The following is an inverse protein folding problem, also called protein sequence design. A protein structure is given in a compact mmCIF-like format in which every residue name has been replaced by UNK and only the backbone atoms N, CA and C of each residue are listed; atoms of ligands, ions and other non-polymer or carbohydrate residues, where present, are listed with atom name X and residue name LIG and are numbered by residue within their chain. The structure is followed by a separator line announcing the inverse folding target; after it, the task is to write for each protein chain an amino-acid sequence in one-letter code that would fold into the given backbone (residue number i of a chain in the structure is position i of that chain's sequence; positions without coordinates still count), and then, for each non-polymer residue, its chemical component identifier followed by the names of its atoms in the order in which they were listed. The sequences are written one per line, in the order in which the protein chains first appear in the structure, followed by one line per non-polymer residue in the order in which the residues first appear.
data_IF_748884373434
#
_entry.id   IF_748884373434
#
_cell.length_a   1.000
_cell.length_b   1.000
_cell.length_c   1.000
_cell.angle_alpha   90.00
_cell.angle_beta   90.00
_cell.angle_gamma   90.00
#
_symmetry.space_group_name_H-M   'P 1'
#
loop_
_entity.id
_entity.type
_entity.pdbx_description
1 polymer ?
#
# COMPACT_ATOMS: atom_id res chain seq x y z
N UNK A 1 -6.04 17.33 -23.39
CA UNK A 1 -6.39 16.64 -22.60
C UNK A 1 -6.96 15.18 -22.49
N UNK A 2 -6.63 14.54 -22.02
CA UNK A 2 -7.13 13.23 -21.33
C UNK A 2 -7.97 13.31 -19.97
N UNK A 3 -8.60 13.28 -19.45
CA UNK A 3 -9.64 13.36 -18.55
C UNK A 3 -11.04 12.60 -18.38
N UNK A 4 -11.23 11.44 -17.76
CA UNK A 4 -12.02 10.97 -16.79
C UNK A 4 -11.89 9.49 -15.83
N UNK A 5 -10.95 10.15 -15.24
CA UNK A 5 -11.10 9.49 -13.61
C UNK A 5 -11.16 8.09 -13.33
N UNK A 6 -9.81 7.47 -13.26
CA UNK A 6 -9.73 6.24 -12.49
C UNK A 6 -9.60 4.78 -13.29
N UNK A 7 -8.40 4.59 -14.49
CA UNK A 7 -8.21 3.64 -14.62
C UNK A 7 -6.89 2.87 -14.05
N UNK A 8 -7.41 2.07 -12.56
CA UNK A 8 -6.73 0.95 -12.07
C UNK A 8 -7.07 -0.36 -13.10
N UNK A 9 -7.69 -0.41 -13.94
CA UNK A 9 -8.39 -1.47 -14.16
C UNK A 9 -7.57 -1.62 -16.07
N UNK A 10 -6.90 -2.75 -15.88
CA UNK A 10 -6.78 -3.76 -17.11
C UNK A 10 -7.25 -4.51 -16.74
N UNK A 11 -7.40 -5.62 -18.33
CA UNK A 11 -7.90 -6.62 -17.82
C UNK A 11 -7.31 -7.94 -17.37
N UNK A 12 -8.30 -8.89 -16.03
CA UNK A 12 -7.40 -9.88 -15.62
C UNK A 12 -6.92 -11.09 -16.65
N UNK A 13 -7.94 -11.65 -17.30
CA UNK A 13 -7.52 -13.04 -17.61
C UNK A 13 -8.05 -12.62 -19.73
N UNK A 14 -7.85 -13.01 -20.93
CA UNK A 14 -7.99 -13.34 -21.89
C UNK A 14 -6.84 -13.07 -23.18
N UNK A 15 -6.12 -13.68 -23.32
CA UNK A 15 -5.75 -14.71 -23.55
C UNK A 15 -4.05 -15.11 -23.58
N UNK A 16 -3.07 -15.34 -22.73
CA UNK A 16 -2.55 -16.92 -22.67
C UNK A 16 -1.33 -16.74 -21.37
N UNK A 17 -1.90 -16.09 -20.16
CA UNK A 17 -1.04 -15.98 -19.08
C UNK A 17 -0.11 -14.63 -18.67
N UNK A 18 -0.69 -13.57 -18.47
CA UNK A 18 -0.54 -12.55 -17.56
C UNK A 18 0.32 -13.04 -15.87
N UNK A 19 1.55 -13.42 -16.27
CA UNK A 19 2.23 -13.43 -14.68
C UNK A 19 2.16 -11.68 -13.95
N UNK A 20 1.19 -11.45 -13.55
CA UNK A 20 1.39 -10.69 -12.50
C UNK A 20 2.27 -10.32 -11.85
N UNK A 21 3.11 -8.99 -12.03
CA UNK A 21 4.02 -9.10 -10.64
C UNK A 21 3.38 -8.66 -9.49
N UNK A 22 2.16 -8.52 -9.62
CA UNK A 22 1.22 -8.02 -7.97
C UNK A 22 -0.27 -8.69 -7.88
N UNK A 23 -0.38 -8.26 -6.97
CA UNK A 23 -1.93 -8.95 -6.40
C UNK A 23 -2.99 -8.39 -6.75
N UNK A 24 -4.16 -8.59 -6.49
CA UNK A 24 -4.95 -7.86 -6.58
C UNK A 24 -5.59 -6.90 -5.81
N UNK A 25 -5.08 -7.31 -4.46
CA UNK A 25 -5.11 -6.55 -3.64
C UNK A 25 -4.17 -5.15 -3.29
N UNK A 26 -3.21 -5.47 -4.15
CA UNK A 26 -2.06 -4.15 -4.42
C UNK A 26 -2.61 -3.06 -5.05
N UNK A 27 -3.25 -3.87 -6.18
CA UNK A 27 -4.25 -3.04 -7.21
C UNK A 27 -5.23 -1.84 -6.98
N UNK A 28 -5.43 -2.26 -5.28
CA UNK A 28 -6.84 -1.33 -4.68
C UNK A 28 -6.36 -0.86 -3.38
N UNK A 29 -5.52 -1.46 -3.07
CA UNK A 29 -4.50 -0.86 -2.24
C UNK A 29 -4.06 0.81 -1.95
N UNK A 30 -5.03 1.58 -1.11
CA UNK A 30 -4.72 2.63 -1.14
C UNK A 30 -3.31 3.44 -0.34
N UNK A 31 -2.66 2.28 0.37
CA UNK A 31 -1.41 2.30 0.72
C UNK A 31 -0.26 1.46 0.56
N UNK A 32 0.78 2.47 0.00
CA UNK A 32 1.95 2.05 -0.63
C UNK A 32 3.15 0.70 0.12
N UNK A 33 2.83 0.94 1.19
CA UNK A 33 3.70 -0.04 2.12
C UNK A 33 3.02 -0.63 3.89
N UNK A 34 3.16 -1.43 4.22
CA UNK A 34 2.71 -1.80 5.56
C UNK A 34 3.48 -2.25 6.38
N UNK A 35 3.53 -1.15 7.83
CA UNK A 35 4.88 -1.55 8.97
C UNK A 35 3.92 -2.31 9.61
N UNK A 36 4.34 -3.45 9.79
CA UNK A 36 3.96 -4.39 10.68
C UNK A 36 5.01 -4.71 12.42
N UNK A 37 4.13 -4.20 13.23
CA UNK A 37 4.81 -4.24 14.52
C UNK A 37 4.69 -4.92 15.23
N UNK A 38 5.49 -5.57 16.62
CA UNK A 38 4.75 -6.78 17.28
C UNK A 38 3.83 -5.72 18.73
N UNK A 39 2.77 -6.74 18.65
CA UNK A 39 2.03 -6.47 19.85
C UNK A 39 2.61 -5.40 21.52
N UNK A 40 3.68 -5.39 20.98
CA UNK A 40 4.29 -4.52 22.28
C UNK A 40 3.77 -3.09 22.39
N UNK A 41 4.00 -2.98 23.82
CA UNK A 41 3.02 -1.27 23.87
C UNK A 41 4.66 0.35 23.94
N UNK A 42 4.33 0.01 21.95
CA UNK A 42 4.94 1.54 22.21
C UNK A 42 3.86 2.55 21.77
N UNK A 43 4.41 3.46 21.69
CA UNK A 43 3.86 5.03 21.40
C UNK A 43 3.73 5.58 20.34
N UNK A 44 2.77 4.89 20.02
CA UNK A 44 1.76 4.76 18.67
C UNK A 44 2.44 6.43 17.61
N UNK A 45 2.40 7.35 18.50
CA UNK A 45 2.38 9.02 17.92
C UNK A 45 4.21 9.28 17.69
N UNK A 46 4.79 8.46 18.72
CA UNK A 46 6.50 8.65 18.36
C UNK A 46 6.43 7.78 16.94
N UNK A 47 6.44 6.70 16.78
CA UNK A 47 6.13 5.51 15.65
C UNK A 47 5.90 6.54 14.26
N UNK A 48 4.49 7.04 14.60
CA UNK A 48 4.18 7.57 13.09
C UNK A 48 5.15 8.83 12.76
N UNK A 49 4.96 9.82 13.57
CA UNK A 49 6.63 10.69 13.76
C UNK A 49 8.05 10.43 12.91
N UNK A 50 8.21 9.06 13.29
CA UNK A 50 9.73 8.03 12.98
C UNK A 50 9.35 7.92 11.26
N UNK A 51 7.55 7.49 11.00
CA UNK A 51 7.86 7.29 10.05
C UNK A 51 7.69 8.37 8.80
N UNK A 52 6.60 8.94 9.32
CA UNK A 52 6.45 9.99 8.92
C UNK A 52 7.84 10.86 7.95
N UNK A 53 8.85 10.79 8.77
CA UNK A 53 10.38 11.69 8.93
C UNK A 53 10.51 10.64 7.65
N UNK A 54 11.25 9.44 8.00
CA UNK A 54 12.24 8.44 7.22
C UNK A 54 11.05 8.39 5.21
N UNK A 55 10.16 8.13 5.49
CA UNK A 55 9.21 7.56 4.15
C UNK A 55 9.14 8.97 3.44
N UNK A 56 8.77 8.63 1.91
CA UNK A 56 8.40 9.75 0.77
C UNK A 56 7.40 10.26 1.13
N UNK A 57 7.01 11.72 0.95
CA UNK A 57 6.15 12.40 1.07
C UNK A 57 4.60 11.97 0.54
N UNK A 58 4.62 11.25 -0.98
CA UNK A 58 4.18 10.79 -1.79
C UNK A 58 3.73 9.57 -1.22
N UNK A 59 4.52 9.05 -0.55
CA UNK A 59 4.03 7.27 -0.22
C UNK A 59 2.78 7.49 1.37
N UNK A 60 2.00 6.43 1.10
CA UNK A 60 1.01 6.36 2.37
C UNK A 60 1.38 4.88 3.11
N UNK A 61 1.03 4.89 3.94
CA UNK A 61 1.49 3.69 5.02
C UNK A 61 0.28 3.39 5.84
N UNK A 62 0.22 2.03 6.38
CA UNK A 62 -0.73 1.43 6.91
C UNK A 62 -0.07 0.83 7.71
N UNK A 63 -0.35 0.99 9.35
CA UNK A 63 0.45 -0.06 10.56
C UNK A 63 -0.17 -0.91 11.01
N UNK A 64 0.04 -1.95 10.95
CA UNK A 64 -0.84 -3.42 11.19
C UNK A 64 -0.13 -4.18 12.59
N UNK A 65 -0.54 -4.59 13.69
CA UNK A 65 -0.28 -4.71 15.00
C UNK A 65 -0.29 -6.41 14.93
N UNK A 66 0.64 -7.27 15.26
CA UNK A 66 0.98 -8.71 15.38
C UNK A 66 0.96 -9.23 16.34
N UNK A 67 -0.06 -10.03 16.62
CA UNK A 67 0.31 -10.84 17.92
C UNK A 67 1.17 -11.23 18.16
#
# INVERSE_FOLDING_TARGET
EDNLYFSKTRWLYGDENPLYLRTEAELYSEYDFIVRIPGTPINMHQLRAEIDFYKLISKRYSIEIIP
#
